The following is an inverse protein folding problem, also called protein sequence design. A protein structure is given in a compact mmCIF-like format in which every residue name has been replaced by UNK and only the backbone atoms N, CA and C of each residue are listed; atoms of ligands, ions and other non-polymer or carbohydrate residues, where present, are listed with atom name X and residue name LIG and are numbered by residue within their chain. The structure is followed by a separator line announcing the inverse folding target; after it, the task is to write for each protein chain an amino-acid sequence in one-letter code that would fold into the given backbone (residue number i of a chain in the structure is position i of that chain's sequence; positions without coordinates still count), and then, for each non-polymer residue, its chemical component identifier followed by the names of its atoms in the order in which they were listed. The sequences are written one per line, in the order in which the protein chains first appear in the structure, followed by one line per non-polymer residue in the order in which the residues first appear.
data_IF_944449478197
#
_entry.id   IF_944449478197
#
_cell.length_a   1.000
_cell.length_b   1.000
_cell.length_c   1.000
_cell.angle_alpha   90.00
_cell.angle_beta   90.00
_cell.angle_gamma   90.00
#
_symmetry.space_group_name_H-M   'P 1'
#
loop_
_entity.id
_entity.type
_entity.pdbx_description
1 polymer ?
#
# COMPACT_ATOMS: atom_id res chain seq x y z
N UNK A 1 19.58 -26.00 -8.60
CA UNK A 1 19.10 -25.04 -7.61
C UNK A 1 18.77 -23.76 -8.27
N UNK A 2 17.42 -23.70 -9.25
CA UNK A 2 17.09 -22.74 -9.43
C UNK A 2 15.51 -22.48 -9.33
N UNK A 3 14.96 -22.19 -8.18
CA UNK A 3 13.30 -21.89 -7.94
C UNK A 3 13.73 -20.70 -8.39
N UNK A 4 13.17 -20.15 -9.65
CA UNK A 4 12.98 -19.08 -10.10
C UNK A 4 11.55 -18.91 -9.02
N UNK A 5 11.20 -17.95 -8.07
CA UNK A 5 10.91 -17.38 -7.47
C UNK A 5 9.77 -16.71 -8.51
N UNK A 6 8.46 -17.09 -9.00
CA UNK A 6 7.76 -16.46 -9.67
C UNK A 6 7.21 -15.44 -8.82
N UNK A 7 6.92 -14.38 -9.54
CA UNK A 7 6.03 -13.08 -8.34
C UNK A 7 4.71 -13.58 -8.20
N UNK A 8 4.21 -14.45 -7.43
CA UNK A 8 3.27 -14.70 -7.39
C UNK A 8 1.96 -14.08 -6.90
N UNK A 9 2.07 -12.53 -6.87
CA UNK A 9 1.21 -12.11 -6.10
C UNK A 9 0.82 -10.35 -6.88
N UNK A 10 1.57 -10.38 -8.00
CA UNK A 10 1.38 -8.54 -8.59
C UNK A 10 0.70 -8.90 -9.96
N UNK A 11 -0.23 -8.25 -10.57
CA UNK A 11 -0.50 -7.84 -12.00
C UNK A 11 0.66 -7.00 -12.61
N UNK A 12 0.68 -7.62 -13.53
CA UNK A 12 1.51 -6.74 -14.81
C UNK A 12 1.67 -5.30 -14.83
N UNK A 13 0.49 -4.94 -14.97
CA UNK A 13 -0.03 -3.81 -14.69
C UNK A 13 0.41 -3.04 -12.82
N UNK A 14 0.10 -4.07 -12.22
CA UNK A 14 0.66 -3.22 -10.52
C UNK A 14 2.18 -3.25 -10.87
N UNK A 15 3.00 -4.20 -11.35
CA UNK A 15 4.43 -4.02 -11.59
C UNK A 15 5.12 -2.77 -12.31
N UNK A 16 4.23 -2.62 -13.82
CA UNK A 16 4.51 -1.32 -14.56
C UNK A 16 4.47 -0.22 -13.34
N UNK A 17 3.24 -0.24 -12.66
CA UNK A 17 3.02 1.29 -12.30
C UNK A 17 4.03 1.49 -10.92
N UNK A 18 4.80 0.17 -10.37
CA UNK A 18 5.89 -0.04 -9.01
C UNK A 18 6.69 0.55 -9.54
N UNK A 19 7.37 0.37 -10.72
CA UNK A 19 8.37 0.44 -11.80
C UNK A 19 8.74 1.54 -11.44
N UNK A 20 7.21 2.52 -12.47
CA UNK A 20 7.81 3.92 -12.87
C UNK A 20 7.49 4.74 -11.34
N UNK A 21 6.91 4.20 -10.39
CA UNK A 21 7.24 4.68 -9.17
C UNK A 21 8.45 5.04 -8.37
N UNK A 22 9.16 4.05 -8.43
CA UNK A 22 10.42 3.83 -8.10
C UNK A 22 11.55 4.39 -8.79
N UNK A 23 11.37 4.42 -9.67
CA UNK A 23 12.54 5.66 -11.29
C UNK A 23 11.96 6.77 -10.47
N UNK A 24 10.27 7.34 -10.37
CA UNK A 24 10.43 8.77 -9.70
C UNK A 24 11.06 9.29 -8.61
N UNK A 25 11.16 8.20 -7.77
CA UNK A 25 11.18 8.53 -6.30
C UNK A 25 13.03 8.57 -6.22
N UNK A 26 13.55 7.92 -7.29
CA UNK A 26 15.04 7.78 -7.33
C UNK A 26 15.82 8.64 -7.60
N UNK A 27 15.19 9.38 -9.03
CA UNK A 27 15.25 10.80 -9.72
C UNK A 27 15.42 12.00 -8.00
N UNK A 28 14.12 11.99 -7.47
CA UNK A 28 14.38 12.77 -6.66
C UNK A 28 14.99 12.51 -5.50
N UNK A 29 15.60 11.37 -5.19
CA UNK A 29 16.08 11.35 -4.26
C UNK A 29 17.55 11.47 -4.77
N UNK A 30 18.07 11.19 -5.82
CA UNK A 30 19.20 12.27 -6.17
C UNK A 30 19.90 13.23 -6.17
N UNK A 31 17.87 14.24 -6.74
CA UNK A 31 18.31 15.61 -6.80
C UNK A 31 18.73 16.37 -5.34
N UNK A 32 17.73 15.17 -4.19
CA UNK A 32 18.09 16.08 -3.22
C UNK A 32 19.27 15.71 -2.34
N UNK A 33 20.45 14.55 -2.81
CA UNK A 33 21.30 14.21 -2.38
C UNK A 33 22.34 15.41 -2.80
N UNK A 34 22.19 15.80 -3.95
CA UNK A 34 22.95 16.94 -4.36
C UNK A 34 22.74 17.71 -3.45
N UNK A 35 21.22 18.13 -3.39
CA UNK A 35 20.93 19.54 -2.59
C UNK A 35 22.16 19.36 -1.18
N UNK A 36 21.35 18.39 -0.50
CA UNK A 36 22.52 18.27 0.69
C UNK A 36 23.36 18.20 0.69
N UNK A 37 23.88 17.67 -0.06
CA UNK A 37 25.63 17.95 -0.38
C UNK A 37 26.36 19.54 -0.49
N UNK A 38 25.54 20.28 -1.11
CA UNK A 38 25.49 21.41 -1.31
C UNK A 38 25.95 22.19 -0.23
N UNK A 39 24.66 22.03 0.93
CA UNK A 39 24.42 22.98 2.16
C UNK A 39 25.61 22.35 2.95
N UNK A 40 26.29 21.32 3.42
CA UNK A 40 26.97 21.09 4.39
C UNK A 40 28.46 22.18 4.36
N UNK A 41 28.46 23.07 3.47
CA UNK A 41 29.15 24.39 3.20
C UNK A 41 28.67 25.45 3.45
N UNK A 42 27.69 25.78 4.01
CA UNK A 42 26.80 27.17 3.68
C UNK A 42 25.85 27.67 5.01
N UNK A 43 25.82 26.56 6.03
CA UNK A 43 25.17 26.54 7.45
C UNK A 43 25.27 27.77 7.83
N UNK A 44 25.26 28.80 7.98
CA UNK A 44 26.11 30.14 8.46
C UNK A 44 24.99 30.39 9.92
N UNK A 45 23.56 30.02 9.59
CA UNK A 45 22.37 30.52 10.80
C UNK A 45 21.67 29.44 11.04
N UNK A 46 20.37 29.68 12.23
CA UNK A 46 19.80 28.57 12.46
C UNK A 46 19.13 28.25 11.62
N UNK A 47 18.71 29.08 11.06
CA UNK A 47 17.09 28.94 9.81
C UNK A 47 17.75 28.04 8.92
N UNK A 48 19.25 28.16 8.33
CA UNK A 48 19.77 27.07 7.12
C UNK A 48 20.59 25.42 8.07
N UNK A 49 20.56 25.73 9.39
CA UNK A 49 20.68 24.19 10.13
C UNK A 49 19.55 23.70 10.07
N UNK A 50 18.26 24.37 10.16
CA UNK A 50 16.62 23.77 10.31
C UNK A 50 16.54 23.05 8.87
N UNK A 51 16.73 23.82 8.48
CA UNK A 51 16.19 23.75 6.95
C UNK A 51 17.52 22.14 5.96
N UNK A 52 18.60 21.92 6.83
CA UNK A 52 19.27 20.86 6.63
C UNK A 52 18.81 19.47 7.00
N UNK A 53 18.82 20.07 8.44
CA UNK A 53 18.04 18.76 9.06
C UNK A 53 16.67 17.87 8.17
N UNK A 54 15.86 19.22 7.79
CA UNK A 54 14.52 18.79 7.21
C UNK A 54 14.62 17.98 5.41
N UNK A 55 15.72 18.55 5.09
CA UNK A 55 16.28 17.80 3.84
C UNK A 55 16.77 16.41 4.27
N UNK A 56 17.12 16.01 5.08
CA UNK A 56 17.57 15.10 5.65
C UNK A 56 16.50 14.28 6.17
N UNK A 57 16.02 14.52 6.96
CA UNK A 57 14.41 13.44 6.91
C UNK A 57 14.01 13.33 5.66
N UNK A 58 13.82 14.37 5.17
CA UNK A 58 12.90 14.00 3.24
C UNK A 58 13.77 12.78 2.28
N UNK A 59 15.03 13.07 2.72
CA UNK A 59 16.45 12.16 2.16
C UNK A 59 15.70 10.52 2.57
N UNK A 60 15.91 10.68 4.39
CA UNK A 60 16.01 9.09 4.46
C UNK A 60 14.19 8.66 4.36
N UNK A 61 13.81 9.35 4.38
CA UNK A 61 11.86 8.99 3.82
C UNK A 61 11.62 8.59 2.89
N UNK A 62 12.33 8.78 1.83
CA UNK A 62 12.25 8.71 0.59
C UNK A 62 13.23 7.06 0.08
N UNK A 63 14.51 7.49 0.93
CA UNK A 63 15.29 5.79 1.01
C UNK A 63 14.41 4.52 1.57
N UNK A 64 13.93 5.28 2.51
CA UNK A 64 12.95 4.15 3.24
C UNK A 64 11.50 3.57 2.42
N UNK A 65 11.20 4.75 1.09
CA UNK A 65 10.17 3.96 0.51
C UNK A 65 10.59 3.91 -0.78
N UNK A 66 11.65 3.81 -0.81
CA UNK A 66 13.04 3.07 -2.30
C UNK A 66 12.66 1.45 -2.04
N UNK A 67 13.24 1.23 -0.69
CA UNK A 67 13.33 0.16 -0.30
C UNK A 67 12.38 -0.83 -0.23
N UNK A 68 11.15 -0.26 0.33
CA UNK A 68 9.81 -0.95 0.66
C UNK A 68 9.52 -1.33 -1.02
N UNK A 69 9.48 -0.10 -1.69
CA UNK A 69 9.24 -0.46 -3.45
C UNK A 69 9.71 -1.83 -3.86
N UNK A 70 11.03 -1.43 -3.96
CA UNK A 70 11.84 -2.25 -4.00
C UNK A 70 11.67 -4.01 -4.23
N UNK A 71 11.73 -3.91 -2.14
CA UNK A 71 11.32 -5.10 -2.13
C UNK A 71 10.25 -5.60 -2.51
N UNK A 72 9.01 -4.84 -2.55
CA UNK A 72 7.92 -5.62 -3.57
C UNK A 72 7.60 -5.99 -4.20
N UNK A 73 8.53 -5.34 -5.38
CA UNK A 73 9.21 -6.18 -6.73
C UNK A 73 9.55 -7.39 -6.89
N UNK A 74 10.41 -7.33 -6.06
CA UNK A 74 11.53 -8.45 -5.67
C UNK A 74 10.90 -9.81 -5.08
N UNK A 75 9.91 -9.40 -4.03
CA UNK A 75 9.55 -11.10 -3.17
C UNK A 75 7.86 -11.01 -3.42
N UNK A 76 7.30 -9.78 -4.20
CA UNK A 76 6.13 -9.43 -3.99
C UNK A 76 5.77 -8.97 -2.96
N UNK A 77 4.00 -8.88 -2.92
CA UNK A 77 3.17 -8.51 -1.37
C UNK A 77 3.49 -9.66 -0.39
N UNK A 78 4.17 -9.25 0.33
CA UNK A 78 4.16 -10.18 1.78
C UNK A 78 3.33 -11.44 2.21
N UNK A 79 2.97 -12.61 1.68
CA UNK A 79 2.50 -13.13 2.78
C UNK A 79 2.14 -12.87 4.18
N UNK A 80 0.88 -12.52 4.04
CA UNK A 80 0.44 -12.05 5.45
C UNK A 80 1.19 -13.24 6.33
N UNK A 81 1.85 -13.30 7.40
CA UNK A 81 1.94 -14.26 7.91
C UNK A 81 1.05 -14.85 8.72
N UNK A 82 0.45 -15.53 8.20
CA UNK A 82 -0.87 -16.13 9.52
C UNK A 82 -1.76 -15.52 10.06
N UNK A 83 -1.43 -13.75 10.07
CA UNK A 83 -2.54 -12.41 10.76
C UNK A 83 -3.55 -12.30 10.05
N UNK A 84 -4.58 -13.32 9.99
CA UNK A 84 -6.12 -13.03 9.83
C UNK A 84 -6.17 -11.86 8.84
N UNK A 85 -5.78 -12.19 7.51
CA UNK A 85 -6.31 -11.15 6.60
C UNK A 85 -6.34 -11.71 5.39
N UNK A 86 -7.22 -11.08 4.43
CA UNK A 86 -7.77 -11.56 3.19
C UNK A 86 -6.60 -11.78 2.11
N UNK A 87 -6.41 -12.94 1.67
CA UNK A 87 -4.92 -12.96 0.40
C UNK A 87 -5.41 -11.58 -0.48
N UNK A 88 -4.15 -11.41 -0.99
CA UNK A 88 -4.29 -10.01 -2.08
C UNK A 88 -4.86 -10.80 -3.07
N UNK A 89 -5.49 -9.90 -4.14
CA UNK A 89 -6.17 -10.78 -5.08
C UNK A 89 -7.76 -11.08 -4.82
N UNK A 90 -8.41 -11.20 -4.21
CA UNK A 90 -9.27 -11.51 -3.35
C UNK A 90 -10.48 -10.71 -3.78
N UNK A 91 -11.15 -11.11 -4.20
CA UNK A 91 -13.06 -10.34 -4.92
C UNK A 91 -13.73 -10.48 -3.75
N UNK A 92 -13.88 -9.49 -3.00
CA UNK A 92 -15.42 -9.43 -2.15
C UNK A 92 -16.16 -8.27 -2.37
N UNK A 93 -17.80 -8.67 -2.13
CA UNK A 93 -18.85 -7.82 -2.45
C UNK A 93 -19.44 -7.88 -1.13
N UNK A 94 -19.65 -6.62 -0.25
CA UNK A 94 -20.44 -5.62 0.33
C UNK A 94 -21.73 -5.13 0.42
N UNK A 95 -22.28 -5.44 1.26
CA UNK A 95 -23.45 -4.48 1.96
C UNK A 95 -23.75 -3.48 2.69
N UNK A 96 -23.38 -2.52 2.48
CA UNK A 96 -23.01 -1.08 3.45
C UNK A 96 -24.78 -0.69 3.99
N UNK A 97 -25.04 -0.34 5.35
CA UNK A 97 -25.76 0.34 5.82
C UNK A 97 -27.10 0.83 5.35
N UNK A 98 -26.60 1.78 4.45
CA UNK A 98 -27.34 2.62 3.23
C UNK A 98 -27.87 1.61 1.95
N UNK A 99 -27.65 0.44 2.00
CA UNK A 99 -27.94 -0.16 1.05
C UNK A 99 -27.48 -0.02 0.08
N UNK A 100 -25.82 0.58 -0.30
CA UNK A 100 -25.39 0.19 -1.38
C UNK A 100 -24.82 -0.94 -1.30
N UNK A 101 -24.18 -1.31 -2.32
CA UNK A 101 -23.77 -3.04 -3.12
C UNK A 101 -22.03 -2.41 -3.37
N UNK A 102 -21.35 -2.54 -3.03
CA UNK A 102 -20.04 -2.60 -3.61
C UNK A 102 -19.33 -3.90 -3.56
N UNK A 103 -18.39 -4.20 -4.95
CA UNK A 103 -17.64 -4.92 -5.21
C UNK A 103 -16.08 -4.50 -5.28
N UNK A 104 -15.41 -4.72 -4.39
CA UNK A 104 -14.22 -4.48 -4.20
C UNK A 104 -12.72 -5.36 -4.40
N UNK A 105 -11.67 -5.28 -4.94
CA UNK A 105 -11.00 -5.72 -4.75
C UNK A 105 -9.34 -5.56 -3.56
N UNK A 106 -9.41 -6.83 -2.78
CA UNK A 106 -8.57 -6.79 -1.82
C UNK A 106 -7.21 -6.83 -2.32
N UNK A 107 -6.33 -5.70 -2.56
CA UNK A 107 -5.17 -5.05 -2.57
C UNK A 107 -4.08 -5.55 -1.26
N UNK A 108 -3.09 -6.03 -1.34
CA UNK A 108 -1.94 -6.27 -0.42
C UNK A 108 -1.17 -4.75 -0.42
N UNK A 109 -0.91 -3.91 -0.84
CA UNK A 109 -0.39 -2.74 -1.07
C UNK A 109 -1.12 -1.28 -1.63
N UNK A 110 -1.68 -0.14 -0.96
CA UNK A 110 -2.20 1.00 -1.56
C UNK A 110 -1.67 1.46 -3.37
N UNK A 111 -0.59 1.02 -3.41
CA UNK A 111 0.15 1.41 -4.67
C UNK A 111 -0.07 0.62 -5.88
N UNK A 112 -1.62 -0.86 -5.80
CA UNK A 112 -2.14 -1.66 -6.31
C UNK A 112 -3.27 -1.00 -7.10
N UNK A 113 -3.79 -0.14 -6.18
CA UNK A 113 -5.12 0.74 -6.26
C UNK A 113 -4.87 1.29 -7.75
N UNK A 114 -5.81 0.98 -9.11
CA UNK A 114 -6.19 1.40 -10.19
C UNK A 114 -7.00 3.05 -9.82
N UNK A 115 -5.92 4.03 -10.60
CA UNK A 115 -6.49 5.30 -10.57
C UNK A 115 -7.82 5.39 -11.16
N UNK A 116 -8.74 6.32 -9.81
CA UNK A 116 -9.88 6.56 -10.19
C UNK A 116 -10.88 5.05 -9.48
N UNK A 117 -10.03 4.05 -9.32
CA UNK A 117 -10.68 3.10 -8.43
C UNK A 117 -10.81 2.88 -6.74
N UNK A 118 -10.12 3.91 -6.37
CA UNK A 118 -9.87 4.01 -5.10
C UNK A 118 -10.99 3.49 -3.78
N UNK A 119 -12.53 3.69 -4.21
CA UNK A 119 -14.00 2.99 -3.66
C UNK A 119 -14.01 1.58 -3.66
N UNK A 120 -13.51 0.91 -5.02
CA UNK A 120 -13.27 -0.16 -5.41
C UNK A 120 -12.27 -1.13 -4.68
N UNK A 121 -11.31 -0.50 -4.17
CA UNK A 121 -10.25 -2.01 -3.57
C UNK A 121 -10.18 -0.88 -2.21
N UNK A 122 -9.20 -2.26 -1.56
CA UNK A 122 -9.69 -2.51 -0.21
C UNK A 122 -8.34 -3.40 0.36
N UNK A 123 -7.32 -2.59 1.11
CA UNK A 123 -5.79 -3.22 1.62
C UNK A 123 -6.14 -4.27 2.32
N UNK A 124 -5.66 -5.24 2.67
CA UNK A 124 -5.93 -6.21 3.70
C UNK A 124 -5.41 -5.85 5.30
N UNK A 125 -4.99 -4.72 5.25
CA UNK A 125 -4.41 -4.84 6.67
C UNK A 125 -5.40 -3.62 6.79
N UNK A 126 -6.26 -2.80 6.29
CA UNK A 126 -7.73 -1.75 6.75
C UNK A 126 -8.59 -2.57 7.53
N UNK A 127 -8.97 -1.81 8.39
CA UNK A 127 -10.15 -2.29 9.62
C UNK A 127 -11.01 -2.85 8.67
N UNK A 128 -11.50 -2.56 8.06
CA UNK A 128 -12.49 -3.89 7.15
C UNK A 128 -12.09 -4.91 6.53
N UNK A 129 -11.05 -4.65 6.12
CA UNK A 129 -9.91 -5.82 5.37
C UNK A 129 -9.87 -7.05 6.51
N UNK A 130 -9.46 -6.51 7.65
CA UNK A 130 -9.10 -7.15 8.80
C UNK A 130 -10.63 -8.08 8.90
N UNK A 131 -11.43 -7.10 9.64
CA UNK A 131 -13.03 -7.82 9.97
C UNK A 131 -13.31 -8.41 8.97
N UNK A 132 -13.55 -8.73 7.18
CA UNK A 132 -14.21 -9.59 6.42
C UNK A 132 -13.14 -10.92 6.62
N UNK A 133 -12.13 -11.05 6.89
CA UNK A 133 -11.09 -12.30 7.38
C UNK A 133 -11.62 -13.38 7.39
N UNK A 134 -12.04 -14.17 6.89
CA UNK A 134 -12.14 -15.52 7.83
C UNK A 134 -14.03 -15.60 8.11
N UNK A 135 -14.51 -14.55 7.04
CA UNK A 135 -15.71 -14.39 7.42
C UNK A 135 -16.60 -15.14 5.81
N UNK A 136 -18.04 -15.76 6.08
CA UNK A 136 -18.61 -16.02 4.90
C UNK A 136 -19.29 -15.41 4.57
N UNK A 137 -20.09 -15.71 3.22
CA UNK A 137 -21.49 -14.48 2.75
C UNK A 137 -22.37 -14.81 3.42
N UNK A 138 -23.09 -13.90 3.64
CA UNK A 138 -24.18 -13.83 4.92
C UNK A 138 -23.92 -13.10 6.48
N UNK A 139 -22.50 -12.85 6.56
CA UNK A 139 -21.93 -13.03 7.69
C UNK A 139 -21.93 -10.82 7.61
N UNK A 140 -22.49 -10.39 8.98
CA UNK A 140 -22.19 -8.92 9.00
C UNK A 140 -20.70 -9.10 9.77
N UNK A 141 -20.20 -7.58 9.86
CA UNK A 141 -18.65 -7.02 10.49
C UNK A 141 -19.60 -6.05 10.69
N UNK A 142 -18.78 -5.44 11.60
CA UNK A 142 -18.36 -4.33 12.16
C UNK A 142 -16.97 -3.84 12.22
N UNK A 143 -16.50 -2.85 11.53
CA UNK A 143 -15.60 -1.70 11.57
C UNK A 143 -15.01 -0.99 12.02
N UNK A 144 -14.24 -0.31 12.06
CA UNK A 144 -13.71 1.30 12.47
C UNK A 144 -13.43 2.10 11.49
N UNK A 145 -14.21 3.51 11.53
CA UNK A 145 -14.24 4.27 10.48
C UNK A 145 -14.12 5.49 11.54
N UNK A 146 -12.99 6.74 10.15
CA UNK A 146 -12.41 7.92 11.04
C UNK A 146 -13.99 8.52 11.68
N UNK A 147 -15.44 8.37 11.08
CA UNK A 147 -16.48 8.92 11.57
C UNK A 147 -17.41 7.98 12.70
N UNK A 148 -16.97 6.90 13.43
CA UNK A 148 -17.16 5.65 14.24
C UNK A 148 -17.10 4.28 13.46
N UNK A 149 -18.01 3.91 14.29
CA UNK A 149 -18.50 2.12 14.17
C UNK A 149 -18.94 2.28 12.69
N UNK A 150 -19.26 1.47 11.68
CA UNK A 150 -19.71 0.78 10.90
C UNK A 150 -19.74 -0.49 10.36
N UNK A 151 -20.96 -0.93 10.32
CA UNK A 151 -21.57 -2.34 9.77
C UNK A 151 -21.69 -2.51 8.23
N UNK A 152 -21.04 -3.44 7.69
CA UNK A 152 -21.22 -3.80 6.51
C UNK A 152 -21.42 -5.61 6.65
N UNK A 153 -22.55 -5.88 5.49
CA UNK A 153 -22.73 -7.53 5.30
C UNK A 153 -21.57 -8.15 4.05
N UNK A 154 -21.45 -8.92 4.13
CA UNK A 154 -20.17 -9.92 3.56
C UNK A 154 -21.45 -10.77 2.45
N UNK A 155 -21.60 -10.51 1.17
CA UNK A 155 -22.47 -10.67 0.10
C UNK A 155 -21.89 -12.18 -0.32
N UNK A 156 -20.40 -12.10 -1.24
CA UNK A 156 -19.55 -12.68 -1.83
C UNK A 156 -18.22 -12.79 -1.58
N UNK A 157 -17.45 -13.59 -1.69
CA UNK A 157 -16.03 -13.76 -1.79
C UNK A 157 -15.58 -14.62 -2.37
N UNK A 158 -14.69 -14.10 -3.67
CA UNK A 158 -13.76 -15.22 -4.44
C UNK A 158 -12.39 -14.99 -4.31
N UNK A 159 -12.09 -16.16 -3.72
CA UNK A 159 -10.52 -15.99 -3.55
C UNK A 159 -9.53 -16.21 -4.59
N UNK A 160 -8.10 -15.84 -4.63
CA UNK A 160 -7.58 -15.66 -6.12
C UNK A 160 -7.62 -16.99 -6.45
N UNK A 161 -7.21 -17.92 -7.63
CA UNK A 161 -7.25 -19.28 -8.06
C UNK A 161 -5.75 -19.39 -8.76
#
# INVERSE_FOLDING_TARGET
MSEEVESTGLSDKSRERITAELDRLRERRERLEVEVRNDRGAVSDHADAADAIQRADELAGLDERIIELDRLLRTGPSPSNGTGTLPGGTEVTVRFDDGSVVTMHVISVVEETPVGREAETLTAGSPLGMALSGRKPGDKVTYTTPQGESQVELLDVKYPT
#
